data_IF_846608968011
#
_entry.id   IF_846608968011
#
_cell.length_a   1.000
_cell.length_b   1.000
_cell.length_c   1.000
_cell.angle_alpha   90.00
_cell.angle_beta   90.00
_cell.angle_gamma   90.00
#
_symmetry.space_group_name_H-M   'P 1'
#
loop_
_entity.id
_entity.type
_entity.pdbx_description
1 polymer ?
#
# COMPACT_ATOMS: atom_id res chain seq x y z
N UNK A 1 -18.01 1.94 -2.32
CA UNK A 1 -17.48 1.50 -1.26
C UNK A 1 -17.34 2.37 -0.27
N UNK A 2 -16.48 2.17 0.91
CA UNK A 2 -15.92 2.83 1.97
C UNK A 2 -15.06 2.35 2.25
N UNK A 3 -13.74 3.21 2.20
CA UNK A 3 -12.33 2.87 2.47
C UNK A 3 -11.54 4.11 3.19
N UNK A 4 -10.43 4.04 4.06
CA UNK A 4 -9.39 4.87 4.06
C UNK A 4 -7.61 4.27 3.26
N UNK A 5 -6.73 4.76 3.18
CA UNK A 5 -5.66 4.73 2.51
C UNK A 5 -4.45 6.05 2.26
N UNK A 6 -3.51 5.65 3.41
CA UNK A 6 -2.44 5.97 3.14
C UNK A 6 -1.48 5.83 2.41
N UNK A 7 -0.74 6.84 1.79
CA UNK A 7 0.00 6.39 1.10
C UNK A 7 1.73 7.50 1.95
N UNK A 8 2.55 6.40 1.82
CA UNK A 8 4.03 6.49 2.54
C UNK A 8 4.95 6.54 1.52
N UNK A 9 6.21 6.86 1.82
CA UNK A 9 7.69 6.55 1.19
C UNK A 9 8.14 6.06 1.86
N UNK A 10 9.01 4.85 1.46
CA UNK A 10 10.13 4.18 2.07
C UNK A 10 11.19 3.85 1.02
N UNK A 11 12.10 5.40 1.09
CA UNK A 11 13.17 4.42 0.20
C UNK A 11 12.97 4.54 -1.10
N UNK A 12 13.36 3.58 -2.20
CA UNK A 12 12.74 3.62 -3.66
C UNK A 12 11.30 3.21 -3.53
N UNK A 13 10.83 2.67 -2.61
CA UNK A 13 9.18 2.05 -2.20
C UNK A 13 8.25 3.45 -2.16
N UNK A 14 6.97 3.08 -2.52
CA UNK A 14 5.76 3.90 -2.30
C UNK A 14 5.07 2.70 -1.64
N UNK A 15 4.59 2.93 -0.31
CA UNK A 15 3.39 2.18 0.65
C UNK A 15 2.22 2.88 0.52
N UNK A 16 1.05 2.01 -0.37
CA UNK A 16 -0.38 2.24 -0.14
C UNK A 16 -1.00 1.28 1.18
N UNK A 17 -1.60 2.03 1.82
CA UNK A 17 -1.60 0.94 3.36
C UNK A 17 -3.25 1.29 3.87
N UNK A 18 -4.16 0.66 3.95
CA UNK A 18 -5.53 0.56 4.60
C UNK A 18 -5.41 1.13 5.94
N UNK A 19 -5.72 2.53 5.96
CA UNK A 19 -6.78 2.78 7.75
C UNK A 19 -7.74 1.94 8.43
N UNK A 20 -8.02 0.99 8.55
CA UNK A 20 -9.14 0.07 9.16
C UNK A 20 -10.48 1.51 9.68
N UNK A 21 -9.51 2.20 10.63
CA UNK A 21 -10.20 3.04 11.71
C UNK A 21 -10.77 3.83 10.59
N UNK A 22 -9.65 4.41 9.48
CA UNK A 22 -9.21 5.85 8.89
C UNK A 22 -9.08 6.57 9.81
N UNK A 23 -8.27 6.24 10.98
CA UNK A 23 -7.36 7.57 11.76
C UNK A 23 -5.75 7.47 11.02
N UNK A 24 -5.18 8.34 10.91
CA UNK A 24 -3.72 8.31 10.52
C UNK A 24 -2.90 7.23 11.80
N UNK A 25 -1.93 6.90 11.28
CA UNK A 25 -1.57 6.25 12.18
C UNK A 25 -0.28 7.29 13.02
N UNK A 26 -0.39 6.33 13.84
CA UNK A 26 -0.24 7.03 15.59
C UNK A 26 1.03 6.11 15.58
N UNK A 27 2.33 6.98 16.50
CA UNK A 27 3.92 6.32 17.05
C UNK A 27 3.73 4.89 17.70
N UNK A 28 2.73 4.49 18.15
CA UNK A 28 2.15 3.71 19.46
C UNK A 28 1.03 2.41 18.39
N UNK A 29 0.35 3.16 17.74
CA UNK A 29 -0.19 2.09 16.93
C UNK A 29 0.27 0.46 16.53
N UNK A 30 0.58 -0.06 16.98
CA UNK A 30 0.52 -1.72 16.62
C UNK A 30 0.73 -2.02 15.04
N UNK A 31 -0.52 -1.74 14.59
CA UNK A 31 -0.04 -1.84 12.65
C UNK A 31 0.89 -1.15 12.11
N UNK A 32 0.95 0.10 12.93
CA UNK A 32 2.40 1.22 12.24
C UNK A 32 3.36 0.65 12.69
N UNK A 33 3.45 -0.25 13.95
CA UNK A 33 4.74 -0.76 14.68
C UNK A 33 5.35 -2.19 13.62
N UNK A 34 4.28 -2.79 13.23
CA UNK A 34 4.26 -3.96 12.27
C UNK A 34 5.00 -3.53 10.80
N UNK A 35 4.14 -2.54 9.99
CA UNK A 35 4.82 -1.97 9.03
C UNK A 35 5.94 -1.99 9.17
N UNK A 36 6.54 -0.62 9.91
CA UNK A 36 7.65 -0.77 10.38
C UNK A 36 9.03 -1.97 10.59
N UNK A 37 8.38 -2.65 10.99
CA UNK A 37 9.40 -3.94 11.08
C UNK A 37 9.31 -4.52 9.97
N UNK A 38 8.04 -4.64 9.04
CA UNK A 38 8.59 -5.20 7.81
C UNK A 38 8.86 -4.48 6.24
N UNK A 39 9.25 -3.30 6.80
CA UNK A 39 10.28 -2.55 6.40
C UNK A 39 12.09 -2.74 6.67
N UNK A 40 11.98 -2.48 7.34
CA UNK A 40 13.32 -3.11 8.07
C UNK A 40 13.57 -4.18 7.75
N UNK A 41 12.43 -5.32 7.77
CA UNK A 41 12.58 -6.59 7.31
C UNK A 41 13.56 -6.73 5.63
N UNK A 42 13.08 -5.75 4.80
CA UNK A 42 13.09 -5.48 3.65
C UNK A 42 14.10 -4.82 3.42
N UNK A 43 14.72 -4.19 4.43
CA UNK A 43 15.97 -3.16 4.36
C UNK A 43 15.74 -1.97 3.58
N UNK A 44 14.32 -1.59 3.80
CA UNK A 44 13.96 -0.33 3.33
C UNK A 44 14.56 0.66 4.43
N UNK A 45 13.89 2.01 4.63
CA UNK A 45 13.66 2.92 5.97
C UNK A 45 12.53 2.65 6.62
N UNK A 46 12.78 2.33 7.81
CA UNK A 46 11.75 2.20 9.22
C UNK A 46 10.79 2.96 9.32
N UNK A 47 11.43 4.54 9.06
CA UNK A 47 10.78 5.85 9.14
C UNK A 47 9.65 6.03 7.83
N UNK A 48 9.03 5.62 7.24
CA UNK A 48 8.30 6.21 6.15
C UNK A 48 7.52 7.20 6.03
N UNK A 49 8.11 8.35 5.03
CA UNK A 49 7.30 9.67 4.97
C UNK A 49 6.10 9.41 4.25
N UNK A 50 5.26 10.27 5.54
CA UNK A 50 3.83 10.35 4.97
C UNK A 50 3.90 11.48 3.67
N UNK A 51 2.91 10.76 2.54
CA UNK A 51 2.99 11.41 1.36
C UNK A 51 1.05 11.65 1.14
N UNK A 52 1.20 13.63 1.46
CA UNK A 52 0.03 13.64 1.44
C UNK A 52 -1.29 13.56 2.45
N UNK A 53 -2.42 13.85 2.46
CA UNK A 53 -3.96 13.57 2.89
C UNK A 53 -4.07 11.60 2.68
N UNK A 54 -4.84 11.43 3.56
CA UNK A 54 -5.45 10.19 3.48
C UNK A 54 -6.34 10.38 2.51
N UNK A 55 -6.58 9.24 1.79
CA UNK A 55 -7.58 8.96 0.67
C UNK A 55 -8.79 8.63 1.72
N UNK A 56 -9.96 9.37 1.39
CA UNK A 56 -11.05 8.42 2.44
C UNK A 56 -12.03 8.41 1.11
N UNK A 57 -12.73 7.59 1.03
CA UNK A 57 -13.83 7.27 0.24
C UNK A 57 -14.75 6.76 1.20
N UNK A 58 -16.12 7.55 0.62
CA UNK A 58 -16.49 8.58 -0.52
C UNK A 58 -16.03 9.92 -0.07
N UNK A 59 -15.41 10.38 -1.08
CA UNK A 59 -15.49 11.87 -0.83
C UNK A 59 -16.31 12.96 -0.39
N UNK A 60 -15.80 13.37 0.74
CA UNK A 60 -16.98 14.70 1.47
C UNK A 60 -16.48 16.01 0.25
N UNK A 61 -17.34 15.69 -0.82
CA UNK A 61 -18.03 16.68 -1.93
C UNK A 61 -19.74 16.83 -1.64
N UNK A 62 -19.96 18.43 -1.88
CA UNK A 62 -21.08 18.52 -2.13
C UNK A 62 -21.49 18.28 -3.92
N UNK A 63 -22.68 17.82 -4.06
CA UNK A 63 -22.87 17.34 -5.17
C UNK A 63 -23.26 15.90 -5.32
N UNK A 64 -23.79 15.77 -6.72
CA UNK A 64 -24.21 14.60 -7.04
C UNK A 64 -23.30 13.69 -7.40
N UNK A 65 -22.00 13.26 -7.10
CA UNK A 65 -21.19 12.72 -8.71
C UNK A 65 -21.11 11.24 -8.28
N UNK A 66 -21.25 10.36 -9.20
CA UNK A 66 -21.21 8.46 -9.37
C UNK A 66 -19.71 9.15 -8.24
N UNK A 67 -20.32 7.89 -7.01
CA UNK A 67 -18.95 7.61 -6.18
C UNK A 67 -18.96 5.79 -5.90
N UNK A 68 -19.66 5.48 -7.24
CA UNK A 68 -19.14 3.80 -7.44
C UNK A 68 -17.77 3.33 -7.10
N UNK A 69 -17.55 1.80 -7.24
CA UNK A 69 -16.14 1.37 -7.11
C UNK A 69 -15.59 1.32 -8.63
N UNK A 70 -15.82 2.01 -9.56
CA UNK A 70 -15.24 2.34 -10.56
C UNK A 70 -14.31 4.08 -10.22
N UNK A 71 -15.14 5.23 -10.01
CA UNK A 71 -14.82 6.29 -9.64
C UNK A 71 -13.71 6.27 -8.41
N UNK A 72 -14.19 5.07 -7.56
CA UNK A 72 -13.02 5.16 -6.42
C UNK A 72 -11.63 4.66 -7.22
N UNK A 73 -11.47 3.56 -8.02
CA UNK A 73 -10.57 3.13 -8.37
C UNK A 73 -9.46 4.26 -9.33
N UNK A 74 -10.14 4.86 -10.57
CA UNK A 74 -9.84 5.92 -10.99
C UNK A 74 -9.34 7.27 -10.23
N UNK A 75 -9.58 7.40 -8.81
CA UNK A 75 -9.28 8.25 -7.93
C UNK A 75 -8.26 7.68 -7.17
N UNK A 76 -8.07 6.33 -6.58
CA UNK A 76 -7.07 5.95 -5.94
C UNK A 76 -5.46 5.79 -7.24
N UNK A 77 -5.90 5.24 -8.27
CA UNK A 77 -4.70 4.87 -9.24
C UNK A 77 -4.44 6.20 -10.08
N UNK A 78 -4.98 7.51 -10.35
CA UNK A 78 -4.58 8.82 -10.45
C UNK A 78 -3.60 9.53 -9.40
N UNK A 79 -4.27 9.14 -7.79
CA UNK A 79 -3.95 10.09 -6.97
C UNK A 79 -2.40 9.22 -6.45
N UNK A 80 -1.80 8.20 -7.01
CA UNK A 80 -0.89 7.19 -6.86
C UNK A 80 0.26 7.57 -7.99
N UNK A 81 -0.60 7.82 -9.15
CA UNK A 81 0.02 7.67 -10.64
C UNK A 81 1.20 9.27 -10.25
N UNK A 82 0.60 10.18 -10.13
CA UNK A 82 0.70 11.50 -9.81
C UNK A 82 2.29 11.57 -8.85
N UNK A 83 1.92 10.26 -7.85
CA UNK A 83 3.13 10.32 -7.04
C UNK A 83 4.42 9.68 -7.62
N UNK A 84 4.32 8.66 -8.23
CA UNK A 84 5.36 8.03 -8.86
C UNK A 84 5.34 8.75 -9.91
N UNK A 85 5.28 9.83 -10.41
CA UNK A 85 6.18 10.72 -11.26
C UNK A 85 6.63 12.12 -10.82
N UNK A 86 6.65 12.13 -9.25
CA UNK A 86 7.33 13.31 -8.82
C UNK A 86 8.75 12.27 -8.40
N UNK A 87 9.19 11.31 -8.31
CA UNK A 87 10.10 10.26 -7.79
C UNK A 87 10.72 9.23 -7.90
N UNK A 88 11.68 8.44 -8.65
CA UNK A 88 11.67 7.22 -9.10
C UNK A 88 10.97 5.66 -7.88
N UNK A 89 9.89 5.38 -8.53
CA UNK A 89 10.03 4.18 -7.39
C UNK A 89 9.78 2.63 -7.89
N UNK A 90 11.20 1.73 -7.22
CA UNK A 90 11.42 0.69 -8.01
C UNK A 90 9.89 -0.66 -7.62
N UNK A 91 9.62 -0.34 -6.54
CA UNK A 91 8.28 -0.80 -6.08
C UNK A 91 6.93 -0.39 -5.64
N UNK A 92 5.68 -0.41 -6.01
CA UNK A 92 4.79 -0.17 -4.51
C UNK A 92 3.87 -1.34 -4.02
N UNK A 93 3.89 -0.82 -2.71
CA UNK A 93 3.39 -2.16 -1.96
C UNK A 93 1.87 -1.69 -1.34
N UNK A 94 1.03 -2.41 -2.17
CA UNK A 94 -0.76 -2.22 -1.92
C UNK A 94 -0.87 -3.36 -0.93
N UNK A 95 -1.29 -2.73 0.68
CA UNK A 95 -1.01 -3.34 1.80
C UNK A 95 -2.82 -3.58 2.34
N UNK A 96 -3.55 -4.24 2.08
CA UNK A 96 -5.22 -3.86 2.50
C UNK A 96 -5.97 -4.62 1.25
N UNK A 97 -7.48 -4.90 1.57
CA UNK A 97 -8.06 -4.88 -0.25
C UNK A 97 -8.53 -3.81 -0.31
N UNK A 98 -8.59 -2.99 0.09
CA UNK A 98 -8.85 -1.84 -0.56
C UNK A 98 -7.58 -1.36 -1.20
N UNK A 99 -6.41 -1.52 -0.54
CA UNK A 99 -5.88 -0.57 -1.74
C UNK A 99 -5.23 -1.61 -3.29
N UNK A 100 -5.59 -3.05 -2.95
CA UNK A 100 -5.39 -3.92 -3.77
C UNK A 100 -6.27 -3.72 -4.62
N UNK A 101 -7.80 -3.59 -4.48
CA UNK A 101 -9.07 -3.93 -5.06
C UNK A 101 -8.78 -2.18 -6.06
N UNK A 102 -8.19 -0.97 -5.32
CA UNK A 102 -8.63 0.17 -5.84
C UNK A 102 -7.51 0.58 -6.80
N UNK A 103 -6.16 0.24 -6.54
CA UNK A 103 -5.09 -0.13 -6.83
C UNK A 103 -4.96 -0.79 -8.60
N UNK A 104 -5.54 -1.99 -8.00
CA UNK A 104 -4.98 -3.09 -9.40
C UNK A 104 -6.07 -3.76 -9.80
N UNK A 105 -7.28 -3.41 -9.37
CA UNK A 105 -8.49 -4.52 -10.23
C UNK A 105 -8.61 -5.90 -9.23
N UNK A 106 -7.28 -6.65 -9.05
CA UNK A 106 -7.08 -7.41 -7.85
C UNK A 106 -7.77 -8.01 -7.07
N UNK A 107 -7.78 -9.06 -6.24
CA UNK A 107 -8.93 -9.49 -5.14
C UNK A 107 -7.90 -10.39 -4.26
N UNK A 108 -8.78 -10.44 -2.92
CA UNK A 108 -7.35 -10.99 -2.08
C UNK A 108 -6.49 -12.38 -2.13
N UNK A 109 -7.64 -13.09 -3.26
CA UNK A 109 -6.57 -14.29 -3.85
C UNK A 109 -5.05 -13.50 -4.33
N UNK A 110 -4.69 -12.63 -5.10
CA UNK A 110 -3.86 -11.88 -5.24
C UNK A 110 -2.67 -11.34 -4.39
N UNK A 111 -3.39 -11.93 -3.13
CA UNK A 111 -1.96 -11.36 -1.76
C UNK A 111 -0.58 -12.22 -2.28
N UNK A 112 0.20 -11.39 -1.09
CA UNK A 112 1.78 -12.48 -1.91
C UNK A 112 2.45 -12.33 -3.15
N UNK A 113 1.48 -11.90 -3.57
CA UNK A 113 2.37 -11.72 -5.58
C UNK A 113 2.21 -10.58 -6.00
N UNK A 114 3.38 -10.23 -6.80
CA UNK A 114 3.51 -9.41 -7.78
C UNK A 114 2.59 -8.93 -8.75
N UNK A 115 2.04 -7.80 -8.67
CA UNK A 115 1.30 -7.35 -10.26
C UNK A 115 1.55 -6.24 -11.02
N UNK A 116 1.57 -6.29 -12.15
CA UNK A 116 1.92 -5.49 -13.27
C UNK A 116 0.88 -4.67 -13.05
N UNK A 117 0.43 -3.39 -12.95
CA UNK A 117 -0.71 -2.29 -13.21
C UNK A 117 -0.04 -1.40 -14.03
N UNK A 118 -0.60 -1.61 -15.34
CA UNK A 118 -0.91 -0.07 -16.20
C UNK A 118 -0.86 1.09 -15.19
N UNK A 119 0.49 2.05 -16.34
CA UNK A 119 0.68 3.50 -15.27
C UNK A 119 0.88 3.59 -13.93
N UNK A 120 1.08 2.59 -13.24
CA UNK A 120 1.69 2.35 -11.75
C UNK A 120 2.40 1.45 -11.77
N UNK A 121 3.05 0.54 -12.79
CA UNK A 121 4.31 -0.35 -12.80
C UNK A 121 3.94 -1.90 -11.79
N UNK A 122 4.94 -2.19 -11.62
CA UNK A 122 5.53 -3.37 -9.99
C UNK A 122 4.82 -3.24 -8.91
N UNK A 123 3.43 -3.73 -8.65
CA UNK A 123 3.30 -3.60 -7.09
C UNK A 123 3.15 -5.01 -6.48
N UNK A 124 3.47 -4.95 -4.94
CA UNK A 124 3.19 -6.03 -4.67
C UNK A 124 2.00 -6.24 -3.49
N UNK A 125 1.01 -7.32 -3.98
CA UNK A 125 -0.31 -7.15 -2.99
C UNK A 125 -0.03 -7.81 -1.90
N UNK A 126 -0.42 -7.29 -0.55
CA UNK A 126 -0.64 -7.31 0.75
C UNK A 126 -1.53 -7.97 1.76
N UNK A 127 -1.45 -8.54 2.75
CA UNK A 127 -3.09 -8.43 3.27
C UNK A 127 -2.78 -7.62 4.48
N UNK A 128 -3.77 -6.55 4.98
CA UNK A 128 -4.05 -6.05 5.44
C UNK A 128 -3.36 -6.01 7.04
N UNK A 129 -2.82 -4.94 7.87
CA UNK A 129 -1.93 -5.26 8.89
C UNK A 129 -2.43 -5.48 10.23
N UNK A 130 -3.60 -5.71 10.36
CA UNK A 130 -4.99 -6.11 10.92
C UNK A 130 -4.94 -7.29 11.13
N UNK A 131 -5.02 -8.28 9.46
CA UNK A 131 -5.28 -9.79 9.22
C UNK A 131 -3.38 -9.72 9.82
N UNK A 132 -2.57 -9.64 9.28
CA UNK A 132 -1.33 -9.40 9.45
C UNK A 132 -1.14 -10.26 11.31
N UNK A 133 -1.86 -9.09 11.84
CA UNK A 133 -2.04 -9.39 13.35
C UNK A 133 -2.74 -10.35 14.07
N UNK A 134 -3.64 -10.58 13.67
CA UNK A 134 -5.00 -11.38 14.10
C UNK A 134 -4.44 -12.91 13.64
N UNK A 135 -3.86 -13.01 11.97
CA UNK A 135 -3.67 -14.24 11.79
C UNK A 135 -2.53 -14.50 11.36
N UNK A 136 -1.40 -14.74 12.17
CA UNK A 136 0.18 -15.00 12.32
C UNK A 136 0.53 -15.66 11.55
N UNK A 137 0.11 -17.22 11.19
CA UNK A 137 0.39 -17.67 10.61
C UNK A 137 0.86 -17.49 9.18
N UNK A 138 0.07 -16.22 8.72
CA UNK A 138 -0.19 -15.77 7.16
C UNK A 138 1.23 -15.29 6.87
N UNK A 139 2.40 -14.46 8.11
CA UNK A 139 3.53 -13.87 8.12
C UNK A 139 4.61 -14.64 7.64
N UNK A 140 4.55 -15.89 7.53
CA UNK A 140 5.09 -16.63 6.96
C UNK A 140 5.51 -16.66 5.17
N UNK A 141 3.99 -16.67 4.15
CA UNK A 141 3.70 -16.39 3.09
C UNK A 141 4.00 -14.55 2.59
N UNK A 142 3.95 -13.83 3.86
CA UNK A 142 4.47 -12.52 3.65
C UNK A 142 5.89 -12.51 2.91
N UNK A 143 6.41 -12.91 4.55
CA UNK A 143 8.12 -13.20 4.35
C UNK A 143 8.72 -14.14 2.84
N UNK A 144 7.99 -15.39 2.96
CA UNK A 144 8.48 -15.91 1.58
C UNK A 144 8.68 -15.12 0.36
N UNK A 145 7.50 -14.61 -0.18
CA UNK A 145 7.34 -13.18 -1.11
C UNK A 145 8.05 -11.45 -1.10
N UNK A 146 8.36 -11.58 0.05
CA UNK A 146 9.24 -10.90 0.09
C UNK A 146 10.75 -11.17 -0.19
N UNK A 147 11.29 -12.09 0.57
CA UNK A 147 12.43 -12.49 0.02
C UNK A 147 12.77 -12.66 -1.29
N UNK A 148 11.78 -12.63 -2.00
CA UNK A 148 11.97 -13.07 -3.62
C UNK A 148 11.57 -11.26 -4.32
N UNK A 149 11.14 -10.91 -3.60
CA UNK A 149 11.38 -9.47 -4.22
C UNK A 149 12.69 -8.02 -3.37
N UNK A 150 13.17 -8.88 -2.12
CA UNK A 150 14.34 -7.60 -1.68
C UNK A 150 15.28 -7.58 -2.78
N UNK A 151 15.61 -7.87 -3.62
CA UNK A 151 17.00 -7.85 -4.22
C UNK A 151 16.57 -7.04 -5.27
N UNK A 152 15.12 -6.46 -5.50
CA UNK A 152 14.88 -5.36 -6.60
C UNK A 152 14.57 -3.95 -5.52
N UNK A 153 14.64 -3.89 -4.39
CA UNK A 153 14.71 -2.80 -3.78
C UNK A 153 15.64 -2.29 -2.65
N UNK A 154 16.68 -3.16 -2.78
CA UNK A 154 17.58 -3.04 -2.26
C UNK A 154 18.91 -2.26 -3.41
N UNK A 155 19.41 -1.36 -2.80
CA UNK A 155 20.84 -0.92 -3.86
C UNK A 155 21.22 -1.48 -4.38
N UNK A 156 21.86 -2.02 -5.44
CA UNK A 156 22.78 -2.47 -6.20
C UNK A 156 23.82 -1.10 -5.77
N UNK A 157 24.34 -1.14 -4.80
CA UNK A 157 25.58 -0.44 -4.65
C UNK A 157 26.59 -1.08 -4.97
N UNK A 158 26.34 -0.61 -6.32
CA UNK A 158 27.93 -0.82 -7.06
C UNK A 158 29.26 0.52 -6.65
#
# INVERSE_FOLDING_TARGET
PRFALQLLRAGRCLVLVELPTGGAFQSRDPAYLLLKDMLRAAGLPDSPQIVGEPVRWPLLRRGNVDQGPEAARQFVQGFVMARLEEAECACLWLIGLPAVRFASEANAEAFNTELEIEGLGSAWALPGLELLMEEPHRKADVWQAMRRLMSRWKQNDE
#
